data_IF_130729024322
#
_entry.id   IF_130729024322
#
_cell.length_a   1.000
_cell.length_b   1.000
_cell.length_c   1.000
_cell.angle_alpha   90.00
_cell.angle_beta   90.00
_cell.angle_gamma   90.00
#
_symmetry.space_group_name_H-M   'P 1'
#
loop_
_entity.id
_entity.type
_entity.pdbx_description
1 polymer ?
#
# COMPACT_ATOMS: atom_id res chain seq x y z
N UNK A 1 11.98 27.20 21.37
CA UNK A 1 11.49 28.42 22.04
C UNK A 1 10.95 27.88 20.16
N UNK A 2 9.66 28.17 20.27
CA UNK A 2 8.65 28.32 19.26
C UNK A 2 8.19 30.25 18.87
N UNK A 3 8.35 30.71 18.14
CA UNK A 3 8.05 32.15 17.81
C UNK A 3 6.33 32.29 18.80
N UNK A 4 5.80 33.23 18.70
CA UNK A 4 4.69 33.66 19.83
C UNK A 4 3.95 33.71 18.09
N UNK A 5 4.68 34.35 17.30
CA UNK A 5 3.59 34.27 16.15
C UNK A 5 2.99 32.69 15.46
N UNK A 6 3.10 31.53 15.70
CA UNK A 6 2.78 30.58 15.66
C UNK A 6 2.22 29.66 16.48
N UNK A 7 1.93 31.07 17.35
CA UNK A 7 1.30 29.74 18.82
C UNK A 7 -0.62 29.94 18.32
N UNK A 8 -1.16 30.96 17.55
CA UNK A 8 -2.22 31.18 17.29
C UNK A 8 -2.71 30.69 15.46
N UNK A 9 -1.10 29.36 14.83
CA UNK A 9 -1.29 28.89 13.80
C UNK A 9 -2.20 27.30 14.13
N UNK A 10 -3.36 27.10 13.60
CA UNK A 10 -3.87 25.99 13.75
C UNK A 10 -3.42 25.24 12.69
N UNK A 11 -2.03 23.99 13.07
CA UNK A 11 -1.61 23.04 12.09
C UNK A 11 -2.83 21.97 11.82
N UNK A 12 -3.09 21.99 10.44
CA UNK A 12 -4.35 20.94 10.02
C UNK A 12 -3.04 19.58 9.79
N UNK A 13 -3.43 18.53 9.90
CA UNK A 13 -2.78 17.40 10.12
C UNK A 13 -2.72 17.24 8.27
N UNK A 14 -1.60 16.92 7.34
CA UNK A 14 -1.21 16.44 6.47
C UNK A 14 -0.82 15.04 5.96
N UNK A 15 -2.08 14.03 6.14
CA UNK A 15 -2.01 12.86 5.51
C UNK A 15 -1.02 12.60 4.28
N UNK A 16 -0.47 11.43 4.08
CA UNK A 16 0.78 11.72 2.59
C UNK A 16 -0.41 10.51 2.14
N UNK A 17 -0.54 10.53 0.49
CA UNK A 17 -0.71 9.35 0.00
C UNK A 17 0.80 8.99 -0.88
N UNK A 18 1.21 7.71 -0.75
CA UNK A 18 2.55 7.25 -1.19
C UNK A 18 2.18 6.22 -2.21
N UNK A 19 2.21 6.69 -3.51
CA UNK A 19 2.36 6.27 -5.08
C UNK A 19 3.30 5.92 -5.60
N UNK A 20 3.83 4.69 -5.84
CA UNK A 20 4.79 3.46 -6.67
C UNK A 20 4.69 2.29 -6.48
N UNK A 21 5.17 1.75 -7.78
CA UNK A 21 5.33 0.39 -8.11
C UNK A 21 5.85 -0.45 -6.94
N UNK A 22 4.85 -1.67 -7.05
CA UNK A 22 5.76 -3.26 -5.92
C UNK A 22 7.17 -2.75 -6.07
N UNK A 23 7.78 -2.69 -4.76
CA UNK A 23 8.99 -2.95 -4.29
C UNK A 23 9.77 -1.88 -4.46
N UNK A 24 9.64 -0.78 -4.74
CA UNK A 24 9.62 0.46 -4.83
C UNK A 24 10.50 1.39 -3.44
N UNK A 25 10.11 0.58 -2.23
CA UNK A 25 10.05 0.86 -0.97
C UNK A 25 9.11 1.66 -0.19
N UNK A 26 7.87 1.87 -0.35
CA UNK A 26 7.31 2.45 0.50
C UNK A 26 6.82 2.27 1.75
N UNK A 27 6.92 0.75 2.01
CA UNK A 27 6.64 0.73 3.05
C UNK A 27 7.88 0.49 3.96
N UNK A 28 9.05 0.73 3.69
CA UNK A 28 10.61 0.79 4.33
C UNK A 28 10.66 1.83 4.59
N UNK A 29 10.01 3.12 3.62
CA UNK A 29 10.46 4.89 3.86
C UNK A 29 9.06 4.96 5.00
N UNK A 30 8.56 4.38 5.20
CA UNK A 30 7.25 4.80 6.14
C UNK A 30 7.93 4.05 8.00
N UNK A 31 8.35 2.45 7.80
CA UNK A 31 9.21 2.56 8.37
C UNK A 31 10.40 3.26 9.01
N UNK A 32 10.83 3.45 8.25
CA UNK A 32 12.24 4.33 8.46
C UNK A 32 11.78 5.44 9.56
N UNK A 33 11.16 6.25 8.80
CA UNK A 33 10.30 7.30 9.28
C UNK A 33 10.27 7.67 10.70
N UNK A 34 8.97 6.16 10.64
CA UNK A 34 8.59 6.42 12.50
C UNK A 34 9.82 6.29 13.32
N UNK A 35 10.68 4.86 13.00
CA UNK A 35 12.10 4.87 13.76
C UNK A 35 12.83 6.15 13.86
N UNK A 36 12.97 7.23 12.71
CA UNK A 36 14.14 8.10 13.05
C UNK A 36 13.22 9.13 13.80
N UNK A 37 12.16 9.30 13.69
CA UNK A 37 11.21 10.22 14.76
C UNK A 37 11.12 9.91 16.27
N UNK A 38 11.19 8.51 16.22
CA UNK A 38 10.52 7.94 18.14
C UNK A 38 9.56 7.87 18.15
N UNK A 39 8.54 7.36 17.09
CA UNK A 39 7.02 7.62 17.29
C UNK A 39 6.69 6.17 17.34
N UNK A 40 5.22 5.81 18.11
CA UNK A 40 4.55 4.63 17.58
C UNK A 40 4.38 4.67 15.92
N UNK A 41 4.10 2.87 16.15
CA UNK A 41 3.94 2.57 14.40
C UNK A 41 2.74 1.75 14.33
N UNK A 42 1.73 1.83 13.73
CA UNK A 42 1.12 0.67 13.25
C UNK A 42 1.02 0.68 11.57
N UNK A 43 1.16 -1.06 11.32
CA UNK A 43 0.97 -1.22 9.84
C UNK A 43 -0.40 -1.96 9.28
N UNK A 44 -1.35 -1.34 8.59
CA UNK A 44 -2.33 -2.30 8.44
C UNK A 44 -2.50 -2.27 6.41
N UNK A 45 -2.69 -3.73 6.22
CA UNK A 45 -3.54 -4.10 5.02
C UNK A 45 -4.74 -3.36 4.18
N UNK A 46 -5.17 -2.55 3.43
CA UNK A 46 -6.36 -1.68 3.50
C UNK A 46 -7.07 -3.64 2.69
N UNK A 47 -7.17 -3.98 2.52
CA UNK A 47 -7.40 -5.84 2.01
C UNK A 47 -7.97 -6.39 3.26
N UNK A 48 -7.51 -6.22 4.12
CA UNK A 48 -7.71 -6.80 5.58
C UNK A 48 -9.29 -6.01 6.27
N UNK A 49 -9.41 -4.74 6.03
CA UNK A 49 -10.31 -4.02 6.76
C UNK A 49 -11.77 -4.25 5.81
N UNK A 50 -12.71 -4.42 6.69
CA UNK A 50 -14.35 -5.09 6.37
C UNK A 50 -14.96 -3.74 7.31
N UNK A 51 -16.01 -3.39 6.75
CA UNK A 51 -17.39 -2.35 7.50
C UNK A 51 -18.00 -2.89 9.08
N UNK A 52 -17.67 -2.06 9.67
CA UNK A 52 -18.35 -2.89 11.29
C UNK A 52 -19.29 -4.10 11.69
N UNK A 53 -19.13 -4.57 11.87
CA UNK A 53 -20.21 -5.89 11.91
C UNK A 53 -19.89 -6.79 10.48
N UNK A 54 -18.84 -7.13 10.31
CA UNK A 54 -18.62 -7.75 9.07
C UNK A 54 -17.18 -8.89 9.50
N UNK A 55 -17.20 -10.38 8.80
CA UNK A 55 -15.96 -10.57 8.97
C UNK A 55 -14.79 -9.96 8.05
N UNK A 56 -13.67 -9.37 9.00
CA UNK A 56 -12.63 -9.15 8.58
C UNK A 56 -12.27 -8.53 10.07
N UNK A 57 -10.81 -7.57 9.80
CA UNK A 57 -10.46 -6.37 10.59
C UNK A 57 -11.22 -5.00 10.46
N UNK A 58 -11.70 -4.86 12.12
CA UNK A 58 -12.69 -3.27 11.73
C UNK A 58 -11.36 -2.61 11.22
N UNK A 59 -11.95 -1.40 10.59
CA UNK A 59 -10.67 -0.33 10.52
C UNK A 59 -10.37 0.41 11.94
N UNK A 60 -11.32 0.63 12.91
CA UNK A 60 -10.76 1.04 14.68
C UNK A 60 -9.93 0.10 14.89
N UNK A 61 -9.30 -0.95 14.42
CA UNK A 61 -8.68 -1.94 15.26
C UNK A 61 -7.24 -1.70 15.06
N UNK A 62 -6.62 -0.92 14.05
CA UNK A 62 -5.29 -0.29 13.36
C UNK A 62 -4.79 0.64 14.80
N UNK A 63 -5.83 1.80 14.98
CA UNK A 63 -5.71 2.17 16.45
C UNK A 63 -4.76 1.21 17.75
N UNK A 64 -6.05 0.11 17.96
CA UNK A 64 -5.26 -0.71 18.85
C UNK A 64 -4.36 -0.83 18.83
N UNK A 65 -3.58 -1.61 17.54
CA UNK A 65 -2.33 -1.83 16.67
C UNK A 65 -1.07 -1.07 17.53
N UNK A 66 -1.75 0.56 16.92
CA UNK A 66 -0.73 1.73 17.27
C UNK A 66 -0.67 2.19 18.92
N UNK A 67 -2.02 1.64 19.49
CA UNK A 67 -2.04 1.96 21.13
C UNK A 67 -1.23 0.75 21.99
N UNK A 68 -1.20 -0.43 21.08
CA UNK A 68 -0.27 -1.44 21.94
C UNK A 68 1.37 -1.16 21.40
N UNK A 69 1.53 -0.96 19.96
CA UNK A 69 3.27 -0.13 20.25
C UNK A 69 3.93 0.74 20.58
N UNK A 70 2.48 1.76 21.30
CA UNK A 70 2.53 2.62 22.26
C UNK A 70 2.66 2.45 23.37
N UNK A 71 3.17 1.01 23.61
CA UNK A 71 3.35 -0.06 25.01
C UNK A 71 1.64 0.80 26.25
N UNK A 72 0.68 0.98 25.39
CA UNK A 72 -0.62 1.00 25.94
C UNK A 72 -0.56 2.83 26.98
N UNK A 73 0.56 3.84 25.67
CA UNK A 73 0.12 4.62 26.24
C UNK A 73 -1.23 6.07 25.61
N UNK A 74 -1.58 6.28 25.93
CA UNK A 74 -2.91 6.86 24.92
C UNK A 74 -2.29 8.19 24.57
N UNK A 75 -1.28 9.07 25.41
CA UNK A 75 -1.14 10.30 25.15
C UNK A 75 0.54 9.53 23.41
N UNK A 76 1.22 8.96 23.73
CA UNK A 76 2.17 8.26 22.81
C UNK A 76 1.84 7.77 21.59
N UNK A 77 0.25 7.09 21.91
CA UNK A 77 -0.36 6.64 20.43
C UNK A 77 -0.93 7.38 19.81
N UNK A 78 -1.42 8.65 20.41
CA UNK A 78 -2.13 9.97 19.47
C UNK A 78 -1.00 10.81 18.60
N UNK A 79 0.55 10.76 19.13
CA UNK A 79 1.69 11.15 18.24
C UNK A 79 2.03 10.17 17.45
N UNK A 80 1.40 9.13 16.89
CA UNK A 80 1.84 8.02 16.41
C UNK A 80 1.66 8.01 14.63
N UNK A 81 2.13 6.90 14.27
CA UNK A 81 2.07 6.98 12.63
C UNK A 81 1.40 5.40 12.11
N UNK A 82 -0.13 5.48 11.86
CA UNK A 82 -0.33 4.68 11.09
C UNK A 82 -0.10 4.09 9.24
N UNK A 83 0.38 3.17 9.31
CA UNK A 83 0.63 3.29 7.54
C UNK A 83 -0.43 1.87 6.94
N UNK A 84 -1.07 2.43 5.71
CA UNK A 84 -2.11 2.02 5.34
C UNK A 84 -1.70 0.97 3.97
N UNK A 85 -2.03 0.22 3.89
CA UNK A 85 -1.34 -0.42 2.07
C UNK A 85 -1.95 -0.97 1.46
N UNK A 86 -1.62 -1.24 0.23
CA UNK A 86 -2.82 -1.90 -0.58
C UNK A 86 -4.14 -0.92 -0.63
N UNK A 87 -4.36 0.52 -0.42
CA UNK A 87 -5.14 1.29 -0.53
C UNK A 87 -5.72 1.58 -1.74
N UNK A 88 -5.21 1.03 -2.61
CA UNK A 88 -5.62 1.25 -4.66
C UNK A 88 -6.65 0.34 -4.55
N UNK A 89 -6.67 -1.21 -3.51
CA UNK A 89 -7.46 -2.41 -3.58
C UNK A 89 -8.79 -1.93 -3.22
N UNK A 90 -9.33 -0.94 -2.23
CA UNK A 90 -10.30 -0.73 -1.63
C UNK A 90 -10.85 0.12 -2.50
N UNK A 91 -10.12 0.81 -3.44
CA UNK A 91 -10.74 2.08 -4.02
C UNK A 91 -11.46 1.04 -5.89
N UNK A 92 -11.40 -0.06 -6.02
CA UNK A 92 -11.65 -0.40 -7.24
C UNK A 92 -13.02 -0.94 -7.18
N UNK A 93 -14.09 -0.60 -7.78
CA UNK A 93 -15.21 -0.97 -7.72
C UNK A 93 -15.66 -1.29 -9.21
N UNK A 94 -15.65 -2.91 -9.17
CA UNK A 94 -15.67 -3.87 -9.48
C UNK A 94 -16.68 -3.61 -10.84
N UNK A 95 -16.47 -3.57 -12.17
CA UNK A 95 -17.28 -3.31 -13.56
C UNK A 95 -18.55 -4.13 -13.72
N UNK A 96 -19.13 -4.79 -12.61
CA UNK A 96 -20.21 -5.52 -12.47
C UNK A 96 -21.01 -5.08 -11.28
N UNK A 97 -21.80 -4.13 -11.33
CA UNK A 97 -22.51 -3.66 -10.44
C UNK A 97 -23.67 -4.88 -9.98
N UNK A 98 -22.98 -5.90 -9.43
CA UNK A 98 -23.80 -6.48 -8.10
C UNK A 98 -24.24 -5.85 -7.35
N UNK A 99 -25.76 -5.71 -7.15
CA UNK A 99 -26.98 -5.46 -6.06
C UNK A 99 -26.40 -5.74 -4.75
N UNK A 100 -24.73 -6.75 -4.73
CA UNK A 100 -24.59 -7.11 -2.76
C UNK A 100 -23.97 -5.58 -2.77
N UNK A 101 -23.99 -5.47 -1.01
CA UNK A 101 -23.65 -4.34 -0.22
C UNK A 101 -22.51 -4.61 -0.58
N UNK A 102 -21.73 -3.01 -0.42
CA UNK A 102 -20.58 -3.16 -0.43
C UNK A 102 -19.42 -3.36 0.69
N UNK A 103 -19.00 -4.03 1.33
CA UNK A 103 -18.48 -4.26 2.56
C UNK A 103 -17.22 -4.05 2.74
N UNK A 104 -16.42 -4.33 1.93
CA UNK A 104 -14.94 -4.10 1.57
C UNK A 104 -14.49 -2.91 0.85
N UNK A 105 -15.08 -2.17 -0.05
CA UNK A 105 -14.62 -0.73 -0.84
C UNK A 105 -15.32 0.54 -0.39
N UNK A 106 -16.54 0.85 -0.55
CA UNK A 106 -16.77 2.20 -0.19
C UNK A 106 -17.02 2.40 1.30
N UNK A 107 -17.46 1.22 1.88
CA UNK A 107 -17.58 1.54 3.40
C UNK A 107 -16.29 1.64 4.48
N UNK A 108 -15.56 0.93 3.96
CA UNK A 108 -13.83 1.00 4.13
C UNK A 108 -13.53 2.28 4.13
N UNK A 109 -13.36 2.99 2.74
CA UNK A 109 -13.46 3.89 2.61
C UNK A 109 -13.94 5.39 3.66
N UNK A 110 -15.12 5.45 3.78
CA UNK A 110 -16.57 6.42 4.56
C UNK A 110 -15.65 5.76 5.87
N UNK A 111 -15.55 4.31 6.71
CA UNK A 111 -15.01 4.69 8.02
C UNK A 111 -13.85 5.04 7.93
N UNK A 112 -12.60 5.14 6.83
CA UNK A 112 -11.13 5.64 6.72
C UNK A 112 -11.47 6.74 7.24
N UNK A 113 -11.79 7.57 6.26
CA UNK A 113 -12.61 9.29 5.95
C UNK A 113 -12.39 9.74 8.23
N UNK A 114 -13.46 9.39 8.46
CA UNK A 114 -13.90 9.75 10.03
C UNK A 114 -12.23 9.80 10.62
N UNK A 115 -11.63 8.87 10.49
CA UNK A 115 -10.44 8.85 11.51
C UNK A 115 -9.17 9.65 10.69
N UNK A 116 -9.28 9.99 9.17
CA UNK A 116 -8.38 10.49 8.51
C UNK A 116 -8.50 12.10 8.78
N UNK A 117 -10.01 12.60 9.24
CA UNK A 117 -10.27 13.93 9.15
C UNK A 117 -10.04 14.15 10.79
N UNK A 118 -10.00 13.26 11.89
CA UNK A 118 -10.15 13.61 13.24
C UNK A 118 -11.09 12.82 14.07
N UNK A 119 -11.28 11.76 14.85
CA UNK A 119 -11.86 11.52 15.55
C UNK A 119 -11.89 10.92 16.97
N UNK A 120 -12.71 10.95 18.13
CA UNK A 120 -12.41 10.78 19.16
C UNK A 120 -12.81 8.90 18.78
N UNK A 121 -12.18 7.62 18.60
CA UNK A 121 -12.69 6.32 18.71
C UNK A 121 -11.96 5.76 20.15
N UNK A 122 -13.04 4.59 20.60
CA UNK A 122 -13.12 3.85 21.82
C UNK A 122 -12.37 2.41 21.27
N UNK A 123 -11.41 2.63 22.10
CA UNK A 123 -10.01 0.94 22.04
C UNK A 123 -10.09 0.41 23.20
N UNK A 124 -9.89 -0.82 23.23
CA UNK A 124 -9.77 -1.96 24.73
C UNK A 124 -8.75 -1.39 25.21
N UNK A 125 -8.84 -1.85 26.44
CA UNK A 125 -7.73 -1.19 27.42
C UNK A 125 -7.04 -2.41 27.58
N UNK A 126 -5.93 -2.70 28.06
CA UNK A 126 -5.18 -3.66 28.10
C UNK A 126 -5.33 -4.48 29.45
N UNK A 127 -6.22 -6.05 29.06
CA UNK A 127 -6.93 -6.57 30.15
C UNK A 127 -8.40 -7.08 30.09
N UNK A 128 -9.34 -6.41 29.51
CA UNK A 128 -10.63 -7.02 29.10
C UNK A 128 -10.67 -8.57 29.29
N UNK A 129 -10.84 -8.51 30.18
CA UNK A 129 -11.38 -10.67 30.46
C UNK A 129 -12.10 -10.39 29.73
N UNK A 130 -12.91 -11.27 28.66
CA UNK A 130 -14.07 -11.73 27.14
C UNK A 130 -15.23 -11.79 28.66
N UNK A 131 -15.88 -10.59 29.13
CA UNK A 131 -16.83 -10.97 30.42
C UNK A 131 -17.06 -10.34 31.60
N UNK A 132 -15.93 -9.73 31.87
CA UNK A 132 -16.25 -7.83 32.66
C UNK A 132 -16.32 -6.92 31.49
N UNK A 133 -17.09 -6.07 31.58
CA UNK A 133 -17.36 -4.70 31.31
C UNK A 133 -16.06 -4.06 31.05
N UNK A 134 -15.75 -4.25 29.68
CA UNK A 134 -14.07 -4.10 29.45
C UNK A 134 -13.96 -2.49 29.42
N UNK A 135 -12.85 -1.61 30.39
CA UNK A 135 -11.99 -0.62 30.12
C UNK A 135 -11.69 -0.13 29.05
N UNK A 136 -11.88 0.99 28.25
CA UNK A 136 -12.22 1.44 27.21
C UNK A 136 -11.02 2.45 27.06
N UNK A 137 -10.52 2.88 26.38
CA UNK A 137 -9.52 3.76 26.08
C UNK A 137 -10.06 4.99 25.01
N UNK A 138 -10.24 6.02 25.36
CA UNK A 138 -10.08 7.20 23.95
C UNK A 138 -9.26 7.41 23.26
N UNK A 139 -8.83 7.33 22.13
CA UNK A 139 -7.56 7.77 21.43
C UNK A 139 -8.50 9.07 20.48
N UNK A 140 -8.03 10.15 20.24
CA UNK A 140 -8.06 11.39 19.49
C UNK A 140 -6.65 11.10 18.13
N UNK A 141 -7.62 10.79 16.70
CA UNK A 141 -6.62 10.86 15.78
C UNK A 141 -6.49 12.01 15.34
N UNK A 142 -7.06 13.12 15.80
CA UNK A 142 -6.11 14.73 15.09
C UNK A 142 -4.60 14.55 15.02
N UNK A 143 -3.68 14.24 15.90
CA UNK A 143 -2.69 14.06 15.68
C UNK A 143 -1.83 12.85 15.41
N UNK A 144 -2.52 11.91 14.86
CA UNK A 144 -1.67 10.82 14.34
C UNK A 144 -2.13 10.70 12.96
N UNK A 145 -0.73 10.28 12.53
CA UNK A 145 0.16 10.65 11.12
C UNK A 145 -0.57 9.23 10.06
N UNK A 146 -1.66 9.77 9.00
CA UNK A 146 -1.41 8.76 8.18
C UNK A 146 -0.67 8.51 6.71
N UNK A 147 0.03 7.38 7.24
CA UNK A 147 0.36 7.08 5.65
C UNK A 147 -0.36 6.09 5.23
N UNK A 148 -1.18 6.51 3.69
CA UNK A 148 -1.55 5.76 2.92
C UNK A 148 -0.50 5.22 1.59
N UNK A 149 -0.89 3.89 1.41
CA UNK A 149 0.27 3.83 0.20
C UNK A 149 -0.96 2.96 -1.20
N UNK A 150 -0.51 2.84 -2.03
CA UNK A 150 -1.19 2.10 -2.84
C UNK A 150 -0.04 2.30 -4.36
N UNK A 151 -0.41 0.92 -4.96
CA UNK A 151 0.30 1.07 -6.60
C UNK A 151 -0.09 1.40 -7.91
N UNK A 152 -1.43 2.00 -7.44
CA UNK A 152 -2.38 2.47 -8.35
C UNK A 152 -2.41 2.20 -10.03
N UNK A 153 -1.89 0.26 -10.13
CA UNK A 153 -1.82 0.08 -11.66
C UNK A 153 -3.07 0.38 -12.61
N UNK A 154 -2.46 1.10 -13.56
CA UNK A 154 -2.81 1.41 -14.60
C UNK A 154 -3.49 2.94 -15.02
N UNK A 155 -2.90 3.97 -13.33
CA UNK A 155 -2.95 5.09 -13.56
C UNK A 155 -2.10 5.90 -14.45
N UNK A 156 -1.21 5.92 -14.96
CA UNK A 156 -0.66 6.16 -15.97
C UNK A 156 -0.81 6.08 -17.36
N UNK A 157 -1.94 5.28 -17.66
CA UNK A 157 -3.03 5.30 -18.81
C UNK A 157 -4.53 6.19 -18.24
N UNK A 158 -4.70 6.38 -17.50
CA UNK A 158 -5.24 7.91 -17.24
C UNK A 158 -5.10 8.71 -17.36
N UNK A 159 -3.84 8.76 -16.72
CA UNK A 159 -2.72 10.32 -17.13
C UNK A 159 -2.79 10.71 -18.92
N UNK A 160 -2.52 9.27 -19.15
CA UNK A 160 -1.76 9.38 -20.78
C UNK A 160 -3.14 9.80 -21.21
N UNK A 161 -4.10 9.19 -21.17
CA UNK A 161 -5.59 9.38 -21.84
C UNK A 161 -6.02 10.81 -21.81
N UNK A 162 -5.76 11.57 -20.54
CA UNK A 162 -6.65 12.52 -19.65
C UNK A 162 -5.42 13.80 -20.62
N UNK A 163 -4.33 13.60 -20.72
CA UNK A 163 -3.73 14.63 -21.24
C UNK A 163 -3.56 14.03 -22.92
N UNK A 164 -4.20 13.28 -23.63
CA UNK A 164 -3.98 13.36 -24.70
C UNK A 164 -5.87 13.98 -25.35
N UNK A 165 -7.24 13.89 -24.50
CA UNK A 165 -7.97 14.28 -24.51
C UNK A 165 -8.13 16.01 -24.96
N UNK A 166 -6.95 16.65 -23.99
CA UNK A 166 -7.11 17.71 -23.73
C UNK A 166 -6.32 18.35 -25.43
N UNK A 167 -6.37 17.28 -26.25
CA UNK A 167 -5.61 18.11 -27.81
C UNK A 167 -6.42 17.88 -29.04
N UNK A 168 -7.47 17.51 -29.17
CA UNK A 168 -8.71 17.78 -29.62
C UNK A 168 -9.04 18.90 -30.27
N UNK A 169 -8.98 19.74 -31.13
CA UNK A 169 -9.31 20.87 -31.72
C UNK A 169 -8.70 21.12 -32.53
N UNK A 170 -8.66 21.87 -33.83
CA UNK A 170 -8.15 22.30 -34.65
C UNK A 170 -6.91 23.39 -34.78
N UNK A 171 -5.49 23.06 -34.42
CA UNK A 171 -4.38 23.75 -33.37
C UNK A 171 -3.74 22.82 -32.54
N UNK A 172 -4.50 21.51 -32.48
CA UNK A 172 -3.32 21.09 -30.91
C UNK A 172 -2.46 20.09 -31.76
N UNK A 173 -1.43 20.24 -30.60
CA UNK A 173 -0.35 19.36 -30.99
C UNK A 173 -0.18 17.90 -30.67
N UNK A 174 -0.89 17.04 -31.86
CA UNK A 174 -0.79 15.40 -32.46
C UNK A 174 1.16 15.10 -31.73
N UNK A 175 1.40 14.64 -31.32
CA UNK A 175 2.56 14.49 -30.46
C UNK A 175 2.40 12.74 -31.23
N UNK A 176 3.68 12.91 -32.77
CA UNK A 176 3.60 11.22 -33.38
C UNK A 176 3.69 10.36 -32.07
N UNK A 177 3.18 8.97 -32.53
CA UNK A 177 3.60 7.94 -31.20
C UNK A 177 4.58 7.30 -32.60
N UNK A 178 5.99 7.33 -30.92
CA UNK A 178 7.05 6.94 -31.06
C UNK A 178 6.89 5.29 -31.77
N UNK A 179 8.24 5.26 -32.47
CA UNK A 179 7.71 4.22 -33.30
C UNK A 179 8.11 2.86 -31.98
N UNK A 180 7.08 2.27 -32.77
CA UNK A 180 6.25 0.67 -32.43
C UNK A 180 7.95 0.02 -32.47
N UNK A 181 8.50 -0.23 -31.11
CA UNK A 181 9.57 -1.43 -31.30
C UNK A 181 8.96 -2.71 -32.23
N UNK A 182 9.61 -2.89 -33.24
CA UNK A 182 9.10 -3.79 -34.31
C UNK A 182 9.96 -5.38 -33.37
N UNK A 183 9.24 -6.13 -33.27
CA UNK A 183 10.27 -6.93 -32.63
C UNK A 183 10.19 -8.06 -33.63
N UNK A 184 10.35 -8.21 -35.05
CA UNK A 184 10.77 -8.66 -36.08
C UNK A 184 11.64 -8.88 -36.63
N UNK A 185 12.60 -7.99 -36.11
CA UNK A 185 14.11 -8.12 -36.87
C UNK A 185 15.02 -8.56 -35.57
N UNK A 186 15.21 -9.80 -35.55
CA UNK A 186 16.21 -10.50 -35.32
C UNK A 186 16.12 -11.95 -35.61
N UNK A 187 16.49 -11.53 -36.74
CA UNK A 187 17.19 -13.12 -38.37
C UNK A 187 18.19 -11.80 -38.29
N UNK A 188 19.80 -12.06 -37.94
CA UNK A 188 21.12 -12.18 -38.72
C UNK A 188 21.26 -12.49 -40.08
N UNK A 189 21.99 -12.23 -40.81
CA UNK A 189 22.16 -12.69 -42.03
C UNK A 189 22.64 -13.43 -41.94
N UNK A 190 22.45 -14.00 -43.74
CA UNK A 190 23.56 -15.66 -43.48
C UNK A 190 24.69 -15.12 -44.04
N UNK A 191 25.78 -16.08 -43.23
CA UNK A 191 26.59 -16.65 -43.69
C UNK A 191 26.85 -17.53 -44.10
N UNK A 192 27.55 -18.08 -45.20
CA UNK A 192 28.21 -19.04 -46.22
C UNK A 192 30.00 -19.35 -45.66
N UNK A 193 30.09 -20.73 -46.09
CA UNK A 193 30.78 -21.52 -46.14
C UNK A 193 32.32 -21.77 -44.98
N UNK A 194 32.80 -22.50 -44.52
CA UNK A 194 32.93 -23.94 -44.97
C UNK A 194 33.69 -25.02 -44.15
N UNK A 195 33.72 -26.05 -44.20
CA UNK A 195 34.33 -27.37 -43.98
C UNK A 195 35.15 -27.40 -42.17
N UNK A 196 34.57 -29.53 -41.94
CA UNK A 196 35.48 -30.03 -41.45
C UNK A 196 35.65 -30.00 -40.24
N UNK A 197 35.27 -31.25 -39.11
CA UNK A 197 35.23 -32.08 -39.32
C UNK A 197 35.24 -33.10 -38.26
N UNK A 198 35.05 -34.91 -38.30
CA UNK A 198 34.25 -36.15 -37.28
C UNK A 198 33.84 -36.13 -35.96
N UNK A 199 33.02 -36.43 -35.55
CA UNK A 199 32.52 -37.63 -35.13
C UNK A 199 33.56 -38.34 -33.63
N UNK A 200 32.64 -39.29 -33.30
CA UNK A 200 32.69 -39.31 -31.35
C UNK A 200 31.79 -38.55 -30.61
N UNK A 201 30.65 -38.89 -29.31
CA UNK A 201 30.06 -39.75 -28.78
C UNK A 201 29.97 -40.20 -27.96
N UNK A 202 29.01 -40.60 -27.58
CA UNK A 202 28.22 -40.23 -25.79
C UNK A 202 28.94 -41.74 -25.08
N UNK A 203 29.39 -41.27 -24.30
CA UNK A 203 28.08 -42.46 -22.68
C UNK A 203 27.70 -41.78 -21.78
N UNK A 204 27.22 -42.31 -20.76
CA UNK A 204 26.54 -42.43 -19.99
C UNK A 204 26.10 -41.77 -18.68
N UNK A 205 24.99 -41.73 -18.58
CA UNK A 205 24.57 -40.58 -16.65
C UNK A 205 24.95 -41.75 -15.67
N UNK A 206 24.77 -41.41 -14.66
CA UNK A 206 24.26 -41.95 -13.35
C UNK A 206 24.70 -40.92 -11.77
N UNK A 207 24.22 -41.34 -10.64
CA UNK A 207 23.36 -40.99 -10.14
C UNK A 207 22.94 -39.85 -8.76
N UNK A 208 21.96 -39.97 -8.49
CA UNK A 208 21.24 -39.72 -7.27
C UNK A 208 22.06 -39.35 -5.73
N UNK A 209 22.13 -38.53 -4.93
CA UNK A 209 22.74 -38.16 -3.53
C UNK A 209 21.63 -37.71 -2.87
N UNK A 210 20.45 -38.52 -1.98
CA UNK A 210 19.99 -38.26 -0.61
C UNK A 210 20.76 -38.26 0.14
N UNK A 211 20.58 -36.87 1.36
CA UNK A 211 21.07 -37.23 2.13
C UNK A 211 20.25 -36.22 3.03
N UNK A 212 19.38 -37.36 4.30
CA UNK A 212 18.47 -37.35 5.02
C UNK A 212 19.28 -37.19 6.67
N UNK A 213 18.47 -36.36 7.34
CA UNK A 213 18.90 -36.15 8.89
C UNK A 213 19.47 -36.95 9.59
N UNK A 214 20.07 -37.53 10.35
CA UNK A 214 20.09 -37.86 11.78
C UNK A 214 20.76 -36.76 12.96
N UNK A 215 20.01 -36.70 13.65
CA UNK A 215 21.02 -35.73 15.02
C UNK A 215 19.86 -34.73 15.75
#
# INVERSE_FOLDING_TARGET
NMPEELLDVELEKSNVLLLGPSGCGKTLLARTLARVVDVPFAMADATTLTQAGYVGEDVESVLFKLYAAANYDAAAAQCGIVFLDEVDKIARRGEGASLARDVSGEGVQQAMLRMLEGAVVSVPDKGARKGARGDSVLLDTTHILFLCAGAFVGLDRIVADRLAAASIGFGARVRARGPLLDRSKRQGPPGKSDEGTKALGAPPAEPAEAEAAVG
#
